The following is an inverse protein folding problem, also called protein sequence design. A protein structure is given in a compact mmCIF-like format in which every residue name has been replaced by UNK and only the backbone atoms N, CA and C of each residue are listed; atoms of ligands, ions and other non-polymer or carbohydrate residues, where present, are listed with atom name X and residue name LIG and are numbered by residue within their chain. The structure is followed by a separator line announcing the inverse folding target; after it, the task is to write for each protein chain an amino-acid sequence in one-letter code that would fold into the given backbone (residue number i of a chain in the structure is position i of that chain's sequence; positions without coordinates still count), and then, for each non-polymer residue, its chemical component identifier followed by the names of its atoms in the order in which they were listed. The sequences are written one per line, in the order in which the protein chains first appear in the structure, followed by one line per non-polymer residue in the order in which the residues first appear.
data_IF_146137941540
#
_entry.id   IF_146137941540
#
_cell.length_a   1.000
_cell.length_b   1.000
_cell.length_c   1.000
_cell.angle_alpha   90.00
_cell.angle_beta   90.00
_cell.angle_gamma   90.00
#
_symmetry.space_group_name_H-M   'P 1'
#
loop_
_entity.id
_entity.type
_entity.pdbx_description
1 polymer ?
#
# COMPACT_ATOMS: atom_id res chain seq x y z
N UNK A 1 -6.94 -10.85 9.21
CA UNK A 1 -6.57 -11.46 7.81
C UNK A 1 -8.29 -12.06 7.03
N UNK A 2 -7.83 -12.17 5.75
CA UNK A 2 -8.85 -12.43 4.88
C UNK A 2 -8.71 -13.76 4.86
N UNK A 3 -10.59 -14.53 5.17
CA UNK A 3 -11.17 -15.56 4.63
C UNK A 3 -10.66 -16.28 3.51
N UNK A 4 -10.45 -18.01 2.96
CA UNK A 4 -9.99 -18.36 1.92
C UNK A 4 -11.44 -17.88 0.95
N UNK A 5 -12.47 -17.72 1.52
CA UNK A 5 -13.94 -17.42 0.57
C UNK A 5 -13.36 -16.15 0.15
N UNK A 6 -13.64 -15.47 1.11
CA UNK A 6 -13.20 -14.05 0.82
C UNK A 6 -11.77 -13.96 -0.35
N UNK A 7 -10.86 -14.63 0.10
CA UNK A 7 -9.81 -14.43 -1.20
C UNK A 7 -10.19 -14.97 -2.13
N UNK A 8 -10.98 -15.89 -2.59
CA UNK A 8 -11.19 -16.33 -3.55
C UNK A 8 -12.09 -15.78 -4.33
N UNK A 9 -13.30 -15.13 -3.81
CA UNK A 9 -14.41 -14.03 -4.25
C UNK A 9 -13.87 -12.51 -4.59
N UNK A 10 -12.70 -12.36 -4.06
CA UNK A 10 -12.21 -10.96 -4.77
C UNK A 10 -11.61 -11.14 -5.67
N UNK A 11 -10.47 -12.25 -5.41
CA UNK A 11 -9.56 -12.79 -6.92
C UNK A 11 -10.26 -12.97 -8.27
N UNK A 12 -11.83 -13.75 -7.82
CA UNK A 12 -12.80 -13.85 -9.05
C UNK A 12 -13.39 -12.73 -9.80
N UNK A 13 -13.39 -11.68 -8.84
CA UNK A 13 -14.24 -10.55 -9.14
C UNK A 13 -13.36 -9.36 -9.89
N UNK A 14 -12.48 -9.36 -9.17
CA UNK A 14 -11.36 -8.74 -9.88
C UNK A 14 -9.79 -9.08 -10.62
N UNK A 15 -9.07 -7.80 -11.55
CA UNK A 15 -7.89 -8.36 -11.74
C UNK A 15 -6.78 -6.79 -12.08
N UNK A 16 -6.22 -7.13 -11.11
CA UNK A 16 -5.11 -6.03 -10.65
C UNK A 16 -4.33 -5.82 -11.86
N UNK A 17 -4.15 -4.53 -12.36
CA UNK A 17 -3.14 -4.21 -13.41
C UNK A 17 -1.88 -3.64 -12.93
N UNK A 18 -1.77 -2.51 -12.50
CA UNK A 18 -0.54 -1.89 -11.69
C UNK A 18 -0.82 -1.15 -9.98
N UNK A 19 0.32 -1.21 -9.38
CA UNK A 19 0.33 -0.25 -8.56
C UNK A 19 1.56 0.77 -8.94
N UNK A 20 1.17 2.14 -8.38
CA UNK A 20 2.05 2.75 -8.17
C UNK A 20 2.42 3.31 -6.57
N UNK A 21 3.29 3.33 -5.79
CA UNK A 21 3.94 3.13 -4.60
C UNK A 21 4.83 3.88 -4.13
N UNK A 22 4.00 5.37 -3.52
CA UNK A 22 5.20 6.70 -3.12
C UNK A 22 5.44 6.74 -1.45
N UNK A 23 6.78 6.39 -1.27
CA UNK A 23 7.18 6.31 0.34
C UNK A 23 7.46 7.65 0.78
N UNK A 24 7.29 8.63 1.51
CA UNK A 24 8.46 9.60 2.46
C UNK A 24 8.72 8.85 3.35
N UNK A 25 10.17 8.61 3.52
CA UNK A 25 10.75 8.44 4.71
C UNK A 25 11.62 8.89 5.47
N UNK A 26 11.01 10.76 5.09
CA UNK A 26 12.13 11.50 5.81
C UNK A 26 11.02 12.24 7.12
N UNK A 27 9.82 11.80 6.81
CA UNK A 27 8.60 12.28 7.89
C UNK A 27 9.03 11.70 9.62
N UNK A 28 10.31 11.51 9.98
CA UNK A 28 10.54 11.20 11.64
C UNK A 28 10.82 9.51 11.63
N UNK A 29 10.55 9.46 12.87
CA UNK A 29 11.36 8.06 13.84
C UNK A 29 9.98 7.30 14.09
N UNK A 30 8.40 7.76 13.32
CA UNK A 30 7.56 6.71 13.89
C UNK A 30 6.44 6.61 13.11
N UNK A 31 6.09 7.43 11.73
CA UNK A 31 5.59 7.08 10.53
C UNK A 31 5.92 7.31 9.88
N UNK A 32 5.29 7.35 8.63
CA UNK A 32 5.93 7.71 6.66
C UNK A 32 4.49 7.58 5.97
N UNK A 33 5.05 8.74 5.31
CA UNK A 33 3.81 9.17 4.40
C UNK A 33 3.77 7.65 2.93
N UNK A 34 2.50 7.71 2.90
CA UNK A 34 2.26 6.45 2.05
C UNK A 34 1.42 7.34 0.91
N UNK A 35 1.24 6.88 -0.05
CA UNK A 35 0.17 7.36 -1.57
C UNK A 35 0.16 6.04 -2.45
N UNK A 36 -0.80 5.58 -3.03
CA UNK A 36 -0.94 4.40 -3.78
C UNK A 36 -1.87 4.42 -4.39
N UNK A 37 -1.76 4.79 -5.71
CA UNK A 37 -2.55 4.45 -7.07
C UNK A 37 -2.55 2.90 -7.15
N UNK A 38 -4.18 2.37 -7.44
CA UNK A 38 -3.97 1.00 -7.92
C UNK A 38 -5.08 1.33 -9.21
N UNK A 39 -4.34 0.52 -10.52
CA UNK A 39 -5.27 -0.31 -11.77
C UNK A 39 -5.88 -1.33 -11.24
N UNK A 40 -7.18 -1.40 -11.65
CA UNK A 40 -7.57 -3.07 -11.72
C UNK A 40 -8.78 -2.76 -12.32
N UNK A 41 -9.13 -3.52 -12.92
CA UNK A 41 -10.69 -4.20 -13.98
C UNK A 41 -11.70 -4.92 -12.51
N UNK A 42 -13.03 -4.53 -12.71
CA UNK A 42 -13.72 -5.42 -12.11
C UNK A 42 -14.75 -6.74 -13.17
N UNK A 43 -15.07 -7.56 -12.85
CA UNK A 43 -15.80 -8.33 -13.85
C UNK A 43 -17.36 -7.90 -13.65
N UNK A 44 -17.79 -8.30 -15.11
CA UNK A 44 -19.41 -7.65 -15.56
C UNK A 44 -20.11 -7.95 -14.16
N UNK A 45 -20.01 -8.67 -13.33
CA UNK A 45 -21.16 -9.05 -12.18
C UNK A 45 -20.57 -8.11 -10.78
N UNK A 46 -19.12 -8.07 -10.92
CA UNK A 46 -18.70 -7.26 -10.06
C UNK A 46 -18.65 -5.57 -10.08
N UNK A 47 -19.45 -5.39 -11.22
CA UNK A 47 -20.16 -3.74 -11.73
C UNK A 47 -20.68 -3.53 -11.20
N UNK A 48 -21.00 -2.15 -10.43
CA UNK A 48 -21.75 -1.76 -9.15
C UNK A 48 -22.05 -1.79 -8.14
N UNK A 49 -20.96 -3.03 -7.46
CA UNK A 49 -20.77 -3.93 -6.20
C UNK A 49 -19.75 -3.20 -5.72
N UNK A 50 -19.74 -3.49 -4.37
CA UNK A 50 -18.52 -2.70 -3.81
C UNK A 50 -17.49 -4.21 -3.21
N UNK A 51 -16.19 -3.77 -2.72
CA UNK A 51 -15.57 -4.54 -2.15
C UNK A 51 -14.37 -4.05 -0.94
N UNK A 52 -13.16 -4.34 -0.84
CA UNK A 52 -12.21 -3.68 0.22
C UNK A 52 -10.72 -3.58 -0.16
N UNK A 53 -9.96 -2.35 -0.26
CA UNK A 53 -8.84 -2.93 -0.01
C UNK A 53 -8.36 -2.80 1.37
N UNK A 54 -6.90 -3.71 1.28
CA UNK A 54 -6.37 -4.00 2.46
C UNK A 54 -5.11 -2.52 3.47
N UNK A 55 -5.12 -2.19 4.12
CA UNK A 55 -4.15 -1.24 4.19
C UNK A 55 -4.11 -1.20 6.16
N UNK A 56 -3.30 -1.40 6.83
CA UNK A 56 -3.21 -1.01 8.71
C UNK A 56 -2.37 0.52 8.81
N UNK A 57 -3.30 1.59 9.34
CA UNK A 57 -2.82 2.32 10.00
C UNK A 57 -4.15 3.02 10.90
N UNK A 58 -3.04 4.13 11.95
CA UNK A 58 -3.89 4.03 12.92
C UNK A 58 -5.08 5.38 12.69
N UNK A 59 -4.74 5.89 11.74
CA UNK A 59 -5.64 7.35 11.10
C UNK A 59 -6.36 6.78 9.58
N UNK A 60 -7.24 7.12 9.91
CA UNK A 60 -7.75 6.92 8.32
C UNK A 60 -7.31 7.63 7.17
N UNK A 61 -7.02 7.43 5.87
CA UNK A 61 -6.55 7.78 5.07
C UNK A 61 -7.27 8.69 4.27
N UNK A 62 -7.22 9.14 3.25
CA UNK A 62 -8.12 10.18 2.69
C UNK A 62 -8.03 9.12 1.02
N UNK A 63 -9.34 8.71 0.20
CA UNK A 63 -9.45 7.86 -0.74
C UNK A 63 -9.84 8.25 -1.43
N UNK A 64 -9.83 8.07 -2.72
CA UNK A 64 -10.79 8.23 -4.11
C UNK A 64 -10.48 7.16 -5.31
N UNK A 65 -11.61 6.76 -5.49
CA UNK A 65 -11.79 5.84 -6.51
C UNK A 65 -12.38 6.18 -7.74
N UNK A 66 -11.66 6.30 -9.11
CA UNK A 66 -12.11 6.96 -10.38
C UNK A 66 -12.69 8.88 -9.95
N UNK A 67 -11.48 9.32 -9.21
CA UNK A 67 -11.59 10.64 -8.61
C UNK A 67 -12.89 10.97 -7.85
N UNK A 68 -13.34 10.38 -7.82
CA UNK A 68 -14.62 10.89 -6.66
C UNK A 68 -14.15 10.53 -4.92
N UNK A 69 -14.37 10.96 -4.03
CA UNK A 69 -13.69 10.80 -2.64
C UNK A 69 -14.86 9.80 -2.46
N UNK A 70 -14.49 8.76 -1.29
CA UNK A 70 -14.97 7.71 -0.78
C UNK A 70 -14.65 8.42 0.86
N UNK A 71 -16.18 8.39 1.75
CA UNK A 71 -15.88 8.09 2.74
C UNK A 71 -15.75 7.23 3.21
N UNK A 72 -14.83 7.65 4.55
CA UNK A 72 -14.00 7.02 5.46
C UNK A 72 -14.41 6.62 6.63
N UNK A 73 -15.28 6.93 7.10
CA UNK A 73 -15.86 6.88 8.21
C UNK A 73 -16.26 5.15 9.29
N UNK A 74 -16.17 4.48 8.12
CA UNK A 74 -16.60 2.74 8.69
C UNK A 74 -14.70 2.23 8.75
N UNK A 75 -13.88 2.63 8.36
CA UNK A 75 -12.59 2.57 8.64
C UNK A 75 -11.98 1.71 9.63
N UNK A 76 -11.69 0.61 9.71
CA UNK A 76 -11.33 0.04 11.03
C UNK A 76 -9.85 -0.23 11.55
N UNK A 77 -9.37 0.55 11.00
CA UNK A 77 -7.64 0.50 11.20
C UNK A 77 -6.73 -0.90 10.14
N UNK A 78 -7.74 -1.73 9.70
CA UNK A 78 -7.38 -2.39 8.10
C UNK A 78 -7.79 -2.63 7.15
N UNK A 79 -8.85 -2.34 6.77
CA UNK A 79 -9.62 -2.46 5.03
C UNK A 79 -10.41 -1.37 5.22
N UNK A 80 -10.28 -0.92 4.18
CA UNK A 80 -11.46 0.36 3.68
C UNK A 80 -11.97 0.12 2.66
N UNK A 81 -13.56 -0.01 2.47
CA UNK A 81 -14.57 -0.54 1.59
C UNK A 81 -14.67 1.00 0.76
N UNK A 82 -14.38 -0.01 -1.08
CA UNK A 82 -14.81 0.57 -1.96
C UNK A 82 -15.28 -0.26 -2.83
N UNK A 83 -15.93 1.07 -3.70
CA UNK A 83 -16.97 0.87 -4.28
C UNK A 83 -18.38 2.10 -4.68
N UNK A 84 -19.08 1.82 -5.66
CA UNK A 84 -19.55 0.83 -6.46
C UNK A 84 -18.60 0.98 -7.60
N UNK A 85 -18.25 -0.15 -7.85
CA UNK A 85 -16.69 -0.89 -8.69
C UNK A 85 -17.47 -0.09 -10.43
N UNK A 86 -16.47 0.43 -11.24
CA UNK A 86 -16.91 0.47 -12.41
C UNK A 86 -15.70 -0.92 -13.10
N UNK A 87 -16.19 -0.96 -14.72
CA UNK A 87 -15.46 -1.73 -15.13
C UNK A 87 -14.04 -1.34 -14.84
N UNK A 88 -13.40 -0.83 -15.17
CA UNK A 88 -12.21 -0.35 -15.13
C UNK A 88 -12.09 0.72 -13.84
N UNK A 89 -11.35 1.21 -12.88
CA UNK A 89 -11.17 1.27 -11.44
C UNK A 89 -9.35 1.88 -11.58
N UNK A 90 -9.89 3.21 -10.77
CA UNK A 90 -8.22 3.87 -10.56
C UNK A 90 -8.64 4.19 -8.96
N UNK A 91 -8.33 3.48 -7.95
CA UNK A 91 -8.43 3.88 -6.64
C UNK A 91 -6.81 4.55 -6.15
N UNK A 92 -6.88 5.59 -5.22
CA UNK A 92 -5.74 6.50 -4.72
C UNK A 92 -6.28 6.22 -3.23
N UNK A 93 -5.20 5.76 -2.32
CA UNK A 93 -4.99 5.43 -0.83
C UNK A 93 -3.89 6.64 -0.61
N UNK A 94 -4.50 7.85 0.32
CA UNK A 94 -2.99 8.89 0.82
C UNK A 94 -3.24 8.37 1.82
N UNK A 95 -2.21 8.52 2.84
CA UNK A 95 -2.21 8.13 4.78
C UNK A 95 -0.83 8.39 5.06
N UNK A 96 -0.66 7.39 6.53
CA UNK A 96 0.41 7.47 7.35
C UNK A 96 0.77 5.81 7.58
N UNK A 97 1.61 5.45 7.15
CA UNK A 97 2.29 4.12 8.08
C UNK A 97 3.45 4.06 9.00
N UNK A 98 3.22 2.83 9.88
CA UNK A 98 3.43 3.31 11.00
C UNK A 98 4.81 2.34 10.82
N UNK A 99 6.65 2.37 11.24
CA UNK A 99 7.82 1.45 11.54
C UNK A 99 7.20 0.91 12.26
N UNK A 100 7.65 -0.39 12.13
CA UNK A 100 7.31 -1.56 12.78
C UNK A 100 8.74 -1.87 13.98
N UNK A 101 8.77 -2.47 14.96
CA UNK A 101 10.00 -3.11 15.71
C UNK A 101 9.90 -4.58 15.95
N UNK A 102 9.05 -4.84 14.92
CA UNK A 102 8.99 -6.48 15.53
C UNK A 102 9.15 -7.38 13.97
N UNK A 103 9.85 -6.60 12.84
CA UNK A 103 10.04 -7.36 11.84
C UNK A 103 9.21 -7.34 10.59
N UNK A 104 8.01 -7.40 10.47
CA UNK A 104 6.95 -7.31 9.67
C UNK A 104 6.46 -6.11 9.24
N UNK A 105 5.98 -5.52 8.02
CA UNK A 105 6.28 -4.38 7.03
C UNK A 105 7.01 -3.91 7.10
N UNK A 106 7.41 -2.29 7.39
CA UNK A 106 8.56 -1.38 7.08
C UNK A 106 9.46 -1.15 8.72
N UNK A 107 10.38 -2.41 8.69
CA UNK A 107 10.66 -2.11 9.97
C UNK A 107 11.91 -0.56 10.43
N UNK A 108 12.02 -0.61 10.77
CA UNK A 108 12.85 0.18 11.57
C UNK A 108 13.82 0.13 13.15
N UNK A 109 15.38 0.01 12.39
CA UNK A 109 16.14 -0.08 13.25
C UNK A 109 17.16 0.83 13.30
N UNK A 110 17.88 0.98 14.43
CA UNK A 110 18.38 1.96 15.05
C UNK A 110 19.71 1.19 15.61
N UNK A 111 20.96 1.10 14.75
CA UNK A 111 22.48 0.06 15.35
C UNK A 111 23.04 0.97 16.14
N UNK A 112 23.12 0.16 17.33
CA UNK A 112 23.51 0.76 18.11
C UNK A 112 25.18 0.67 18.13
N UNK A 113 26.20 0.25 17.28
CA UNK A 113 27.33 0.44 16.74
C UNK A 113 27.38 1.85 15.88
N UNK A 114 26.90 2.00 15.30
CA UNK A 114 27.30 3.28 14.23
C UNK A 114 26.14 4.20 14.43
N UNK A 115 25.26 3.81 15.10
CA UNK A 115 24.14 5.10 15.39
C UNK A 115 22.68 5.03 14.16
N UNK A 116 23.19 4.54 13.03
CA UNK A 116 22.69 4.76 12.08
C UNK A 116 21.16 4.51 11.90
N UNK A 117 20.43 4.39 10.91
CA UNK A 117 18.82 4.25 10.63
C UNK A 117 18.87 3.13 10.05
N UNK A 118 18.81 2.43 9.89
CA UNK A 118 18.17 0.94 8.94
C UNK A 118 16.90 0.64 8.93
N UNK A 119 16.43 0.51 7.42
CA UNK A 119 14.91 0.47 7.10
C UNK A 119 15.03 -0.99 6.10
N UNK A 120 13.98 -2.16 6.62
CA UNK A 120 13.62 -3.38 5.33
C UNK A 120 12.65 -3.64 5.43
N UNK A 121 11.94 -4.01 4.64
CA UNK A 121 9.96 -4.82 4.13
C UNK A 121 11.10 -6.42 4.29
N UNK A 122 9.73 -6.54 5.08
CA UNK A 122 8.96 -7.90 5.19
C UNK A 122 7.20 -8.34 4.68
N UNK A 123 7.14 -8.58 3.93
CA UNK A 123 5.68 -8.99 3.70
C UNK A 123 5.48 -10.27 3.80
N UNK A 124 5.88 -11.06 3.88
CA UNK A 124 5.50 -12.55 3.79
C UNK A 124 4.38 -13.02 5.48
N UNK A 125 3.27 -13.06 5.60
CA UNK A 125 2.68 -13.55 4.35
C UNK A 125 1.41 -12.58 3.33
N UNK A 126 0.88 -11.55 4.23
CA UNK A 126 0.06 -10.55 4.54
C UNK A 126 0.68 -9.63 5.24
N UNK A 127 1.57 -8.79 5.23
CA UNK A 127 2.08 -7.55 5.54
C UNK A 127 2.18 -6.22 4.78
N UNK A 128 1.90 -6.65 3.14
CA UNK A 128 2.32 -5.27 2.72
C UNK A 128 1.54 -4.54 3.01
N UNK A 129 -0.05 -4.47 2.92
CA UNK A 129 -0.62 -3.69 3.71
C UNK A 129 -0.30 -2.46 4.92
N UNK A 130 0.28 -3.41 5.59
CA UNK A 130 1.39 -2.31 6.64
C UNK A 130 1.96 -1.08 6.11
N UNK A 131 2.10 -1.18 4.69
CA UNK A 131 3.41 -0.27 4.18
C UNK A 131 2.69 0.54 3.10
N UNK A 132 1.84 -0.28 2.49
CA UNK A 132 0.70 0.59 1.37
C UNK A 132 -0.31 0.32 1.05
N UNK A 133 -1.22 0.91 0.50
CA UNK A 133 -2.58 -0.13 0.65
C UNK A 133 -2.68 -0.74 -0.87
N UNK A 134 -3.11 -2.26 -0.61
CA UNK A 134 -3.01 -3.08 -2.22
C UNK A 134 -3.95 -4.32 -1.54
N UNK A 135 -4.21 -5.33 -2.66
CA UNK A 135 -5.07 -6.22 -2.48
C UNK A 135 -4.32 -7.60 -1.59
N UNK A 136 -3.58 -7.66 -0.46
CA UNK A 136 -2.91 -8.38 -0.07
C UNK A 136 -3.18 -9.66 0.60
N UNK A 137 -2.99 -10.33 -1.01
CA UNK A 137 -3.21 -11.67 -1.60
C UNK A 137 -2.03 -12.15 -2.02
N UNK A 138 -1.63 -13.37 -2.43
CA UNK A 138 -0.03 -13.63 -3.35
C UNK A 138 -0.96 -13.86 -4.42
N UNK A 139 -2.17 -14.48 -4.51
CA UNK A 139 -2.62 -14.74 -6.38
C UNK A 139 -3.05 -13.54 -6.85
N UNK A 140 -3.24 -12.58 -6.46
CA UNK A 140 -4.01 -11.21 -7.02
C UNK A 140 -2.01 -10.74 -7.93
N UNK A 141 -1.61 -10.99 -8.88
CA UNK A 141 -0.51 -10.07 -9.66
C UNK A 141 -0.36 -9.03 -10.01
N UNK A 142 0.04 -8.31 -10.10
CA UNK A 142 0.54 -6.74 -10.37
C UNK A 142 1.67 -6.25 -11.01
N UNK A 143 1.61 -5.42 -11.57
CA UNK A 143 3.29 -4.81 -11.78
C UNK A 143 3.25 -3.62 -10.83
N UNK A 144 4.58 -2.92 -10.33
CA UNK A 144 4.80 -2.21 -9.28
C UNK A 144 5.63 -1.13 -9.98
N UNK A 145 5.14 0.00 -9.58
CA UNK A 145 6.22 1.16 -9.51
C UNK A 145 6.30 2.05 -8.30
N UNK A 146 7.84 1.95 -7.95
CA UNK A 146 7.90 2.24 -6.53
C UNK A 146 8.88 3.61 -6.87
N UNK A 147 8.14 4.92 -5.78
CA UNK A 147 9.07 6.21 -5.63
C UNK A 147 9.21 6.41 -3.97
N UNK A 148 10.37 6.26 -3.78
CA UNK A 148 10.97 6.52 -2.62
C UNK A 148 11.66 8.36 -2.22
N UNK A 149 11.09 8.70 -1.72
CA UNK A 149 11.69 9.90 -0.87
C UNK A 149 12.49 9.93 0.72
N UNK A 150 13.34 9.85 0.51
CA UNK A 150 14.64 9.06 1.30
C UNK A 150 15.80 10.33 1.92
N UNK A 151 16.52 10.25 3.02
CA UNK A 151 17.48 11.23 3.42
C UNK A 151 18.38 11.30 2.43
N UNK A 152 19.25 11.99 1.92
CA UNK A 152 20.35 11.85 0.67
C UNK A 152 21.14 11.18 1.02
N UNK A 153 21.65 10.74 2.55
CA UNK A 153 22.53 9.91 2.77
C UNK A 153 22.43 8.54 2.58
N UNK A 154 21.14 7.83 2.25
CA UNK A 154 20.55 7.11 2.44
C UNK A 154 20.65 5.91 1.16
N UNK A 155 21.09 5.00 0.82
CA UNK A 155 20.84 3.86 0.15
C UNK A 155 19.57 3.07 0.00
N UNK A 156 18.55 3.11 -1.35
CA UNK A 156 17.46 2.81 -1.88
C UNK A 156 17.63 1.35 -2.39
N UNK A 157 17.52 0.30 -2.11
CA UNK A 157 17.32 -1.14 -2.68
C UNK A 157 15.96 -1.80 -2.67
N UNK A 158 15.68 -2.38 -4.19
CA UNK A 158 14.41 -2.91 -4.41
C UNK A 158 14.87 -3.81 -5.50
N UNK A 159 13.56 -4.54 -5.80
CA UNK A 159 13.92 -6.20 -6.60
C UNK A 159 13.75 -5.34 -8.10
N UNK A 160 13.51 -4.18 -8.13
CA UNK A 160 13.19 -4.02 -9.26
C UNK A 160 14.42 -3.06 -9.86
N UNK A 161 14.78 -2.72 -11.17
CA UNK A 161 15.91 -1.54 -11.61
C UNK A 161 15.51 -0.13 -11.22
N UNK A 162 16.48 0.17 -10.83
CA UNK A 162 16.22 1.50 -10.28
C UNK A 162 16.12 2.49 -11.80
N UNK A 163 15.04 3.35 -12.18
CA UNK A 163 14.75 3.93 -13.40
C UNK A 163 15.09 5.59 -13.27
N UNK A 164 14.75 6.11 -12.22
CA UNK A 164 15.68 7.31 -11.97
C UNK A 164 15.95 7.39 -10.38
N UNK A 165 17.00 8.53 -10.30
CA UNK A 165 17.65 8.87 -9.04
C UNK A 165 17.99 10.36 -8.99
N UNK A 166 17.96 11.09 -8.38
CA UNK A 166 18.06 12.16 -8.27
C UNK A 166 17.61 13.26 -6.83
N UNK A 167 17.80 14.67 -7.06
CA UNK A 167 17.41 15.41 -5.52
C UNK A 167 15.85 15.87 -6.21
N UNK A 168 14.96 15.58 -4.85
CA UNK A 168 13.25 16.20 -5.14
C UNK A 168 13.20 17.73 -3.93
N UNK A 169 12.34 18.18 -4.48
CA UNK A 169 12.62 19.46 -3.73
C UNK A 169 11.42 19.44 -2.71
#
# INVERSE_FOLDING_TARGET
NITREEAAARAAALTVDAYEVSLDLTRGAEHFHTATTVTFAATQDAVGTHTWIDFVAEQAPTVTLNGEALDVADFDGARLRIGPLAAQNTLVVDGLGDYSNTGEGLHRFVDPADEKVYLYTQFETADAKRVFACFDQPDMKATYALHFKAPEDWTVISNGPVSWEGDVD
#
